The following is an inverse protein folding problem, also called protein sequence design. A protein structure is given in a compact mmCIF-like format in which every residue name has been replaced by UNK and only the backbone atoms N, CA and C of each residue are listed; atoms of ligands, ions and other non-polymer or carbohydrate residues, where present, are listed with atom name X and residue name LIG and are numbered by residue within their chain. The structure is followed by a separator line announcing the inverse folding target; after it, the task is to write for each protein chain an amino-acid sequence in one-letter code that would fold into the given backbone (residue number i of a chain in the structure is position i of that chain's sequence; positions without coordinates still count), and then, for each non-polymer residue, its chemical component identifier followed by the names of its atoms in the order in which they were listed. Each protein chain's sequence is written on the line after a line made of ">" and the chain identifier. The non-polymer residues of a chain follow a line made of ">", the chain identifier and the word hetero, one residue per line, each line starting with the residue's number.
data_IF_538548499915
#
_entry.id   IF_538548499915
#
_cell.length_a   1.000
_cell.length_b   1.000
_cell.length_c   1.000
_cell.angle_alpha   90.00
_cell.angle_beta   90.00
_cell.angle_gamma   90.00
#
_symmetry.space_group_name_H-M   'P 1'
#
loop_
_entity.id
_entity.type
_entity.pdbx_description
1 polymer ?
#
# COMPACT_ATOMS: atom_id res chain seq x y z
N UNK A 1 2.74 27.08 -2.79
CA UNK A 1 2.46 25.87 -3.35
C UNK A 1 3.16 24.94 -2.57
N UNK A 2 2.54 24.18 -2.30
CA UNK A 2 3.35 22.49 -1.28
C UNK A 2 4.33 22.25 -2.20
N UNK A 3 5.21 20.98 -2.00
CA UNK A 3 6.27 20.45 -2.67
C UNK A 3 5.57 19.08 -2.61
N UNK A 4 4.99 18.81 -3.99
CA UNK A 4 4.14 17.58 -4.03
C UNK A 4 4.97 15.99 -4.44
N UNK A 5 4.28 15.09 -4.04
CA UNK A 5 5.31 13.78 -3.92
C UNK A 5 4.56 13.10 -4.41
N UNK A 6 4.85 11.97 -5.51
CA UNK A 6 3.87 11.17 -6.14
C UNK A 6 4.76 9.58 -5.37
N UNK A 7 3.82 8.85 -5.44
CA UNK A 7 4.00 7.52 -4.54
C UNK A 7 3.78 6.34 -5.49
N UNK A 8 4.96 5.62 -6.15
CA UNK A 8 4.17 4.56 -6.85
C UNK A 8 5.03 3.33 -5.91
N UNK A 9 3.90 2.35 -6.39
CA UNK A 9 3.91 0.90 -5.64
C UNK A 9 4.26 0.01 -6.53
N UNK A 10 4.96 -0.79 -7.03
CA UNK A 10 5.40 -1.59 -7.68
C UNK A 10 5.32 -3.31 -7.15
N UNK A 11 3.87 -3.98 -7.71
CA UNK A 11 4.18 -5.09 -6.77
C UNK A 11 3.32 -5.73 -5.91
N UNK A 12 2.72 -6.78 -5.28
CA UNK A 12 2.12 -7.30 -4.50
C UNK A 12 2.01 -6.78 -2.89
N UNK A 13 3.15 -7.21 -2.78
CA UNK A 13 4.17 -7.00 -1.20
C UNK A 13 4.38 -5.26 -1.17
N UNK A 14 4.88 -4.39 -2.32
CA UNK A 14 4.58 -3.49 -2.10
C UNK A 14 3.28 -2.45 -1.81
N UNK A 15 2.24 -3.22 -2.30
CA UNK A 15 0.81 -2.42 -2.29
C UNK A 15 0.59 -2.51 -0.85
N UNK A 16 0.64 -3.91 -0.62
CA UNK A 16 0.30 -4.18 1.17
C UNK A 16 1.16 -3.34 2.09
N UNK A 17 2.49 -2.60 1.81
CA UNK A 17 3.44 -2.02 2.55
C UNK A 17 2.90 -0.47 2.28
N UNK A 18 2.12 -0.07 1.22
CA UNK A 18 1.70 0.99 1.12
C UNK A 18 0.63 1.19 1.75
N UNK A 19 -0.43 0.34 1.51
CA UNK A 19 -1.55 0.04 2.62
C UNK A 19 -1.79 0.98 3.73
N UNK A 20 -0.27 0.17 4.49
CA UNK A 20 -0.21 0.05 5.86
C UNK A 20 0.84 1.92 5.84
N UNK A 21 1.31 2.39 4.89
CA UNK A 21 2.06 3.52 4.86
C UNK A 21 0.62 4.58 4.91
N UNK A 22 -0.10 4.20 4.07
CA UNK A 22 -1.00 5.64 3.55
C UNK A 22 -2.13 5.75 5.05
N UNK A 23 -2.24 4.57 5.28
CA UNK A 23 -2.55 4.60 6.79
C UNK A 23 -2.20 5.33 8.27
N UNK A 24 -1.21 5.25 8.22
CA UNK A 24 -0.27 5.90 9.09
C UNK A 24 -0.34 7.38 8.45
N UNK A 25 -0.33 7.77 7.11
CA UNK A 25 0.38 9.25 6.64
C UNK A 25 -1.83 10.08 7.08
N UNK A 26 -2.69 9.12 7.10
CA UNK A 26 -3.80 9.55 8.03
C UNK A 26 -4.28 9.53 8.70
N UNK A 27 -4.00 8.73 9.60
CA UNK A 27 -3.75 9.05 11.00
C UNK A 27 -3.13 9.98 11.95
N UNK A 28 -2.03 10.14 11.03
CA UNK A 28 -1.01 11.26 11.30
C UNK A 28 -1.79 12.84 11.16
N UNK A 29 -2.73 12.56 10.02
CA UNK A 29 -3.26 13.91 9.65
C UNK A 29 -4.33 14.25 10.47
N UNK A 30 -5.01 13.08 11.18
CA UNK A 30 -6.08 13.02 11.93
C UNK A 30 -5.56 13.59 13.97
N UNK A 31 -4.35 13.77 13.88
CA UNK A 31 -3.75 13.92 15.16
C UNK A 31 -3.72 15.19 15.02
N UNK A 32 -3.65 15.74 13.89
CA UNK A 32 -2.78 17.11 14.13
C UNK A 32 -3.70 18.35 14.49
N UNK A 33 -4.93 18.29 14.47
CA UNK A 33 -5.29 19.10 15.91
C UNK A 33 -5.12 19.08 17.38
N UNK A 34 -4.41 17.96 17.76
CA UNK A 34 -4.40 17.70 18.48
C UNK A 34 -3.08 18.40 19.50
N UNK A 35 -3.42 19.26 20.83
CA UNK A 35 -2.20 19.50 21.12
C UNK A 35 -0.95 18.83 21.72
N UNK A 36 -0.97 17.77 22.03
CA UNK A 36 0.10 16.82 22.74
C UNK A 36 0.65 16.62 21.12
N UNK A 37 0.50 15.87 20.27
CA UNK A 37 1.11 15.47 18.74
C UNK A 37 0.87 16.92 18.35
N UNK A 38 0.99 18.14 18.15
CA UNK A 38 1.03 18.89 17.23
C UNK A 38 2.70 19.26 16.94
N UNK A 39 3.41 19.07 17.93
CA UNK A 39 4.81 18.92 17.20
C UNK A 39 5.40 18.13 16.49
N UNK A 40 4.83 17.03 16.62
CA UNK A 40 5.13 15.29 15.39
C UNK A 40 3.81 15.85 14.42
N UNK A 41 3.30 16.17 14.00
CA UNK A 41 2.54 16.55 13.15
C UNK A 41 2.84 17.90 12.46
N UNK A 42 2.90 18.51 13.39
CA UNK A 42 3.81 20.09 12.17
C UNK A 42 4.88 19.93 11.16
N UNK A 43 5.64 18.72 11.61
CA UNK A 43 6.76 17.84 10.51
C UNK A 43 6.16 17.50 9.37
N UNK A 44 5.17 16.94 9.47
CA UNK A 44 4.11 16.22 7.91
C UNK A 44 3.63 17.39 7.70
N UNK A 45 4.10 17.48 6.34
CA UNK A 45 2.77 18.40 5.31
C UNK A 45 2.22 17.43 4.49
N UNK A 46 0.69 17.55 5.18
CA UNK A 46 -0.20 16.29 4.32
C UNK A 46 -0.28 17.03 2.98
N UNK A 47 -0.52 18.13 2.83
CA UNK A 47 -1.17 19.23 1.65
C UNK A 47 0.25 18.42 0.28
N UNK A 48 1.35 18.18 0.80
CA UNK A 48 2.36 17.41 -0.10
C UNK A 48 2.25 16.19 -0.79
N UNK A 49 1.82 15.08 0.20
CA UNK A 49 1.39 13.57 -0.03
C UNK A 49 -0.48 13.41 -0.58
N UNK A 50 -1.20 14.37 -0.36
CA UNK A 50 -2.55 14.27 -0.62
C UNK A 50 -3.28 14.95 -1.66
N UNK A 51 -4.18 14.82 -2.57
CA UNK A 51 -4.96 15.83 -3.25
C UNK A 51 -6.45 16.37 -2.79
N UNK A 52 -6.19 17.26 -2.69
CA UNK A 52 -7.45 17.62 -2.59
C UNK A 52 -8.70 17.61 -3.99
N UNK A 53 -9.76 16.89 -3.16
CA UNK A 53 -10.81 16.93 -4.11
C UNK A 53 -12.20 17.40 -3.40
N UNK A 54 -13.54 18.00 -4.20
CA UNK A 54 -14.50 18.05 -3.96
C UNK A 54 -14.97 16.77 -3.67
N UNK A 55 -15.56 16.52 -1.99
CA UNK A 55 -16.05 15.49 -1.51
C UNK A 55 -17.46 15.54 -1.38
N UNK A 56 -18.68 14.58 -0.93
CA UNK A 56 -19.70 14.59 -0.54
C UNK A 56 -20.30 15.50 0.16
N UNK A 57 -20.95 16.47 -0.12
CA UNK A 57 -21.96 17.44 0.39
C UNK A 57 -21.05 18.74 0.46
N UNK A 58 -20.23 18.84 -0.37
CA UNK A 58 -18.99 20.40 -0.02
C UNK A 58 -18.18 19.88 1.11
N UNK A 59 -17.85 18.84 1.09
CA UNK A 59 -16.74 18.50 2.34
C UNK A 59 -15.58 18.22 1.48
N UNK A 60 -14.34 18.58 1.82
CA UNK A 60 -13.67 18.60 1.11
C UNK A 60 -12.92 16.92 1.19
N UNK A 61 -12.63 16.06 0.14
CA UNK A 61 -11.79 14.71 0.29
C UNK A 61 -10.55 14.37 -0.06
N UNK A 62 -9.52 14.35 0.57
CA UNK A 62 -8.41 13.81 0.14
C UNK A 62 -7.75 12.68 -0.35
N UNK A 63 -7.32 12.77 -0.97
CA UNK A 63 -7.13 11.44 -2.08
C UNK A 63 -5.47 11.16 -1.94
N UNK A 64 -4.80 9.92 -1.89
CA UNK A 64 -3.16 10.15 -1.77
C UNK A 64 -2.83 10.17 -3.39
N UNK A 65 -2.01 10.70 -3.52
CA UNK A 65 -1.16 11.34 -4.60
C UNK A 65 -0.30 9.45 -4.71
N UNK A 66 -1.01 8.62 -5.56
CA UNK A 66 -0.52 7.25 -5.55
C UNK A 66 -0.50 6.55 -6.65
N UNK A 67 0.12 5.95 -7.17
CA UNK A 67 -0.11 4.52 -8.29
C UNK A 67 0.26 3.69 -8.03
N UNK A 68 -0.58 2.47 -7.92
CA UNK A 68 0.01 1.31 -8.04
C UNK A 68 -0.05 0.09 -9.37
N UNK A 69 1.22 -0.84 -9.34
CA UNK A 69 1.28 -1.39 -10.37
C UNK A 69 1.30 -2.82 -9.73
N UNK A 70 -0.13 -3.61 -10.16
CA UNK A 70 -0.12 -4.70 -9.88
C UNK A 70 -0.89 -5.56 -10.47
N UNK A 71 -0.72 -6.87 -10.13
CA UNK A 71 -1.74 -7.72 -11.07
C UNK A 71 -3.47 -7.91 -10.80
N UNK A 72 -3.70 -7.95 -12.14
CA UNK A 72 -5.27 -8.32 -11.86
C UNK A 72 -5.61 -9.21 -10.64
N UNK A 73 -6.47 -8.64 -9.84
CA UNK A 73 -7.50 -9.45 -8.94
C UNK A 73 -6.37 -9.53 -7.66
N UNK A 74 -5.26 -8.55 -7.44
CA UNK A 74 -4.79 -7.99 -6.38
C UNK A 74 -5.52 -6.99 -5.51
N UNK A 75 -6.82 -6.20 -6.43
CA UNK A 75 -7.52 -5.42 -5.41
C UNK A 75 -8.59 -5.87 -4.56
N UNK A 76 -9.24 -7.63 -5.11
CA UNK A 76 -10.03 -8.33 -4.27
C UNK A 76 -11.38 -7.45 -4.57
N UNK A 77 -12.11 -7.39 -3.39
CA UNK A 77 -13.83 -6.89 -3.98
C UNK A 77 -13.60 -4.96 -3.72
N UNK A 78 -12.39 -4.35 -4.18
CA UNK A 78 -12.29 -3.28 -4.70
C UNK A 78 -12.10 -2.46 -5.97
N UNK A 79 -13.03 -1.68 -6.94
CA UNK A 79 -12.89 -1.53 -7.80
C UNK A 79 -12.25 -0.52 -8.13
N UNK A 80 -10.92 -0.21 -9.31
CA UNK A 80 -10.66 0.61 -9.88
C UNK A 80 -10.46 1.10 -11.16
N UNK A 81 -11.83 1.09 -11.63
CA UNK A 81 -12.20 1.77 -12.42
C UNK A 81 -13.47 2.76 -12.88
N UNK A 82 -13.06 3.93 -13.59
CA UNK A 82 -13.88 4.65 -14.03
C UNK A 82 -15.00 3.81 -14.14
N UNK A 83 -14.93 3.15 -15.42
CA UNK A 83 -16.09 2.36 -16.14
C UNK A 83 -16.56 1.29 -15.21
N UNK A 84 -16.27 1.23 -13.74
CA UNK A 84 -17.01 0.26 -13.37
C UNK A 84 -18.39 0.37 -12.91
N UNK A 85 -19.04 1.59 -13.70
CA UNK A 85 -20.01 1.42 -13.92
C UNK A 85 -20.49 0.34 -14.72
N UNK A 86 -21.49 -0.71 -14.52
CA UNK A 86 -21.83 -1.99 -15.26
C UNK A 86 -21.49 -1.56 -17.09
N UNK A 87 -20.46 -1.57 -17.50
CA UNK A 87 -20.39 -2.31 -18.85
C UNK A 87 -21.58 -3.18 -19.40
N UNK A 88 -22.85 -3.03 -19.91
CA UNK A 88 -23.90 -3.84 -20.15
C UNK A 88 -23.43 -4.93 -21.12
N UNK A 89 -23.66 -6.17 -20.68
CA UNK A 89 -22.91 -7.54 -21.19
C UNK A 89 -23.05 -7.35 -22.92
N UNK A 90 -21.98 -6.67 -23.05
CA UNK A 90 -21.35 -6.85 -24.25
C UNK A 90 -20.44 -8.13 -24.12
N UNK A 91 -20.67 -9.24 -24.88
CA UNK A 91 -20.43 -10.28 -25.13
C UNK A 91 -19.01 -10.04 -25.52
N UNK A 92 -18.07 -9.79 -24.88
CA UNK A 92 -16.56 -9.80 -25.33
C UNK A 92 -16.36 -11.14 -26.34
N UNK A 93 -16.19 -10.56 -27.48
CA UNK A 93 -16.37 -11.90 -28.34
C UNK A 93 -15.06 -11.50 -29.00
N UNK A 94 -14.38 -12.59 -27.89
CA UNK A 94 -12.87 -12.87 -28.59
C UNK A 94 -12.86 -13.29 -30.00
N UNK A 95 -12.27 -12.34 -30.88
CA UNK A 95 -12.48 -12.03 -32.47
C UNK A 95 -11.95 -13.62 -33.28
N UNK A 96 -10.70 -13.93 -32.43
CA UNK A 96 -10.08 -14.56 -33.19
C UNK A 96 -10.48 -16.44 -32.73
N UNK A 97 -11.36 -16.15 -31.97
CA UNK A 97 -12.11 -17.67 -32.14
C UNK A 97 -13.36 -18.33 -32.67
N UNK A 98 -13.10 -19.06 -33.78
CA UNK A 98 -14.26 -19.63 -34.53
C UNK A 98 -14.76 -20.78 -33.99
N UNK A 99 -15.86 -20.44 -32.89
CA UNK A 99 -16.65 -21.60 -32.61
C UNK A 99 -17.75 -20.98 -31.53
N UNK A 100 -18.59 -21.89 -30.83
CA UNK A 100 -19.29 -21.90 -29.79
C UNK A 100 -18.69 -21.47 -28.70
N UNK A 101 -18.62 -20.22 -28.21
CA UNK A 101 -18.18 -19.66 -26.37
C UNK A 101 -19.21 -19.10 -25.76
N UNK A 102 -19.31 -20.08 -24.58
CA UNK A 102 -19.74 -19.85 -23.26
C UNK A 102 -18.90 -18.91 -22.50
N UNK A 103 -19.80 -18.00 -22.05
CA UNK A 103 -19.32 -16.91 -20.81
C UNK A 103 -19.69 -17.33 -19.52
N UNK A 104 -18.80 -17.45 -18.77
CA UNK A 104 -18.71 -17.53 -17.37
C UNK A 104 -18.41 -16.37 -16.83
N UNK A 105 -19.51 -15.77 -15.89
CA UNK A 105 -18.99 -14.81 -15.00
C UNK A 105 -18.87 -15.53 -13.53
N UNK A 106 -17.93 -15.29 -12.99
CA UNK A 106 -17.73 -15.27 -11.13
C UNK A 106 -18.44 -14.31 -10.54
N UNK A 107 -19.46 -14.58 -9.75
CA UNK A 107 -19.40 -13.75 -8.83
C UNK A 107 -18.41 -12.87 -8.37
N UNK A 108 -18.83 -11.25 -8.01
CA UNK A 108 -17.72 -10.24 -7.42
C UNK A 108 -17.50 -10.80 -6.22
N UNK A 109 -15.89 -10.37 -5.67
CA UNK A 109 -15.39 -11.00 -4.43
C UNK A 109 -15.96 -10.04 -3.84
N UNK A 110 -16.55 -10.32 -2.52
CA UNK A 110 -17.00 -9.74 -1.37
C UNK A 110 -16.15 -8.85 -0.41
N UNK A 111 -16.27 -7.87 -0.27
CA UNK A 111 -15.72 -6.54 0.60
C UNK A 111 -15.34 -7.24 2.06
N UNK A 112 -14.05 -7.20 2.39
CA UNK A 112 -14.14 -7.76 4.37
C UNK A 112 -15.00 -6.89 5.46
N UNK A 113 -15.09 -7.86 5.84
CA UNK A 113 -16.09 -7.16 6.60
C UNK A 113 -15.32 -6.09 7.77
N UNK A 114 -14.47 -5.97 7.90
CA UNK A 114 -13.27 -4.59 8.06
C UNK A 114 -14.03 -3.10 7.08
N UNK A 115 -14.17 -3.27 5.50
CA UNK A 115 -14.36 -2.22 4.32
C UNK A 115 -15.60 -2.34 4.86
N UNK A 116 -16.58 -2.92 5.24
CA UNK A 116 -18.23 -2.93 4.83
C UNK A 116 -18.64 -1.85 6.07
N UNK A 117 -17.70 -2.31 7.30
CA UNK A 117 -17.28 -1.22 8.43
C UNK A 117 -17.30 -0.18 8.21
N UNK A 118 -16.07 0.46 7.97
CA UNK A 118 -15.83 1.59 7.29
C UNK A 118 -16.20 2.07 6.59
N UNK A 119 -16.98 2.16 5.18
CA UNK A 119 -18.02 2.42 4.86
C UNK A 119 -19.50 2.82 5.59
N UNK A 120 -19.74 1.75 6.20
CA UNK A 120 -21.00 2.38 7.05
C UNK A 120 -20.50 3.56 8.18
N UNK A 121 -19.57 3.42 8.89
CA UNK A 121 -18.86 4.81 9.66
C UNK A 121 -18.40 6.01 8.30
N UNK A 122 -18.20 6.01 7.40
CA UNK A 122 -18.28 7.28 6.48
C UNK A 122 -19.64 7.86 6.19
N UNK A 123 -20.43 7.19 6.39
CA UNK A 123 -22.06 7.98 6.21
C UNK A 123 -22.77 8.17 7.36
N UNK A 124 -21.95 7.94 8.72
CA UNK A 124 -22.36 8.57 10.19
C UNK A 124 -21.94 10.02 10.08
N UNK A 125 -23.44 10.10 10.78
CA UNK A 125 -22.66 11.84 11.11
C UNK A 125 -21.96 11.82 12.81
N UNK A 126 -20.67 11.93 12.78
CA UNK A 126 -19.96 11.57 13.89
C UNK A 126 -19.99 12.98 14.58
N UNK A 127 -20.25 14.36 14.26
CA UNK A 127 -20.65 15.42 14.98
C UNK A 127 -21.98 15.51 15.67
N UNK A 128 -22.91 14.96 15.41
CA UNK A 128 -24.14 14.91 16.13
C UNK A 128 -23.96 13.62 16.79
N UNK A 129 -23.46 12.56 16.86
CA UNK A 129 -23.36 11.05 17.65
C UNK A 129 -23.20 11.83 18.84
N UNK A 130 -23.36 11.16 20.29
CA UNK A 130 -22.85 11.13 21.19
C UNK A 130 -21.98 9.99 21.31
N UNK A 131 -20.94 10.41 23.11
CA UNK A 131 -20.03 9.52 22.82
C UNK A 131 -19.88 8.08 23.26
N UNK A 132 -20.93 7.94 23.81
CA UNK A 132 -20.94 6.67 24.21
C UNK A 132 -21.28 5.58 22.89
N UNK A 133 -22.48 6.45 21.76
CA UNK A 133 -22.71 6.30 20.61
C UNK A 133 -21.52 5.51 19.76
N UNK A 134 -20.46 6.99 19.42
CA UNK A 134 -19.02 6.91 18.65
C UNK A 134 -18.31 5.77 19.25
N UNK A 135 -18.07 5.41 20.25
CA UNK A 135 -17.39 4.77 21.20
C UNK A 135 -17.81 3.02 20.83
N UNK A 136 -19.08 3.04 20.73
CA UNK A 136 -19.38 1.78 20.24
C UNK A 136 -19.07 1.14 18.78
N UNK A 137 -19.85 2.39 17.77
CA UNK A 137 -19.15 1.70 17.01
C UNK A 137 -17.74 1.80 16.42
N UNK A 138 -16.52 2.83 16.88
CA UNK A 138 -15.35 2.65 17.12
C UNK A 138 -15.22 1.04 17.39
N UNK A 139 -15.32 0.97 18.65
CA UNK A 139 -15.47 -0.64 18.99
C UNK A 139 -15.53 -1.70 18.01
N UNK A 140 -16.90 -1.41 17.40
CA UNK A 140 -17.49 -2.63 16.29
C UNK A 140 -15.79 -2.27 14.83
N UNK A 141 -15.91 -1.34 14.44
CA UNK A 141 -14.85 -1.13 13.35
C UNK A 141 -13.04 -1.95 13.65
N UNK A 142 -12.59 -1.83 15.44
CA UNK A 142 -11.84 -2.18 15.51
C UNK A 142 -12.18 -4.15 15.43
N UNK A 143 -13.36 -4.44 16.41
CA UNK A 143 -13.65 -5.73 16.28
C UNK A 143 -13.50 -6.59 14.89
N UNK A 144 -13.82 -5.46 13.79
CA UNK A 144 -14.03 -5.97 12.29
C UNK A 144 -12.38 -6.38 11.73
N UNK A 145 -11.38 -5.23 12.09
CA UNK A 145 -10.01 -5.17 11.72
C UNK A 145 -9.66 -6.16 12.09
N UNK A 146 -9.70 -6.30 13.99
CA UNK A 146 -9.22 -7.76 14.38
C UNK A 146 -9.26 -8.96 13.67
N UNK A 147 -10.37 -9.45 12.67
CA UNK A 147 -10.94 -10.08 11.99
C UNK A 147 -9.56 -10.71 10.47
N UNK A 148 -8.90 -8.81 10.01
CA UNK A 148 -8.27 -9.50 8.95
C UNK A 148 -6.92 -10.15 9.28
N UNK A 149 -6.29 -9.87 11.14
CA UNK A 149 -5.03 -10.64 11.56
C UNK A 149 -5.54 -12.45 11.02
N UNK A 150 -4.60 -12.95 10.43
CA UNK A 150 -4.79 -14.50 10.19
C UNK A 150 -4.62 -15.45 11.52
N UNK A 151 -3.89 -14.62 12.05
CA UNK A 151 -3.06 -15.03 13.51
C UNK A 151 -4.17 -14.68 14.96
N UNK A 152 -4.88 -13.53 14.59
CA UNK A 152 -5.88 -13.16 16.22
C UNK A 152 -6.58 -14.30 16.70
N UNK A 153 -7.04 -14.93 15.99
CA UNK A 153 -8.06 -15.92 16.55
C UNK A 153 -6.58 -17.25 17.41
N UNK A 154 -5.98 -17.34 17.69
CA UNK A 154 -5.61 -18.26 18.70
C UNK A 154 -5.74 -17.40 20.41
N UNK A 155 -6.80 -17.60 20.71
CA UNK A 155 -6.33 -18.02 22.26
C UNK A 155 -6.19 -18.92 22.50
N UNK A 156 -5.17 -18.83 23.37
CA UNK A 156 -5.04 -20.38 24.29
C UNK A 156 -6.01 -20.81 24.82
N UNK A 157 -6.70 -21.59 23.79
CA UNK A 157 -7.59 -22.54 24.90
C UNK A 157 -8.09 -23.85 23.77
N UNK A 158 -7.46 -24.61 24.15
CA UNK A 158 -7.79 -26.23 23.92
C UNK A 158 -9.41 -26.44 22.35
N UNK A 159 -8.07 -27.21 21.39
CA UNK A 159 -8.71 -28.02 20.62
C UNK A 159 -10.12 -28.27 19.89
N UNK A 160 -10.50 -28.11 18.66
CA UNK A 160 -11.16 -28.78 17.95
C UNK A 160 -11.00 -28.40 16.24
N UNK A 161 -10.78 -29.24 15.37
CA UNK A 161 -10.76 -28.66 14.37
C UNK A 161 -12.09 -29.34 14.10
N UNK A 162 -12.66 -28.22 12.94
CA UNK A 162 -13.85 -28.25 12.43
C UNK A 162 -13.93 -26.92 11.10
N UNK A 163 -14.04 -28.00 10.08
CA UNK A 163 -14.47 -27.60 8.81
C UNK A 163 -15.70 -26.78 8.56
N UNK A 164 -15.64 -25.58 8.56
CA UNK A 164 -17.10 -24.60 8.56
C UNK A 164 -17.45 -24.16 7.56
N UNK A 165 -18.29 -23.98 6.92
CA UNK A 165 -18.97 -23.12 5.47
C UNK A 165 -18.43 -21.62 5.85
N UNK A 166 -18.28 -21.15 4.90
CA UNK A 166 -17.47 -19.65 4.45
C UNK A 166 -19.03 -18.85 4.66
N UNK A 167 -19.46 -18.57 5.92
CA UNK A 167 -20.40 -17.42 5.98
C UNK A 167 -19.33 -15.89 5.99
N UNK A 168 -20.06 -15.06 5.08
CA UNK A 168 -19.56 -14.18 4.64
C UNK A 168 -18.69 -12.89 5.74
N UNK A 169 -18.70 -13.73 7.22
CA UNK A 169 -18.51 -12.80 8.48
C UNK A 169 -17.00 -13.77 9.03
N UNK A 170 -16.37 -13.65 8.52
CA UNK A 170 -14.60 -13.71 8.66
C UNK A 170 -13.94 -14.14 8.25
N UNK A 171 -13.82 -13.51 6.46
CA UNK A 171 -12.53 -13.74 5.47
C UNK A 171 -11.74 -12.95 6.04
N UNK A 172 -10.32 -13.66 6.59
CA UNK A 172 -9.13 -13.29 6.81
C UNK A 172 -8.36 -12.63 5.73
N UNK A 173 -8.03 -11.21 5.67
CA UNK A 173 -7.54 -9.83 4.67
C UNK A 173 -6.48 -11.06 4.05
N UNK A 174 -7.22 -10.92 2.55
CA UNK A 174 -6.69 -11.96 1.45
C UNK A 174 -5.54 -10.34 0.34
N UNK A 175 -6.60 -9.53 0.27
CA UNK A 175 -6.42 -8.75 -0.26
C UNK A 175 -5.48 -7.29 -0.07
N UNK A 176 -4.82 -6.30 -0.69
CA UNK A 176 -4.09 -5.46 -0.28
C UNK A 176 -5.07 -4.39 0.06
N UNK A 177 -6.21 -3.74 -0.64
CA UNK A 177 -7.21 -3.38 0.18
C UNK A 177 -7.99 -3.65 0.92
N UNK A 178 -7.98 -4.81 1.92
CA UNK A 178 -8.75 -4.70 2.99
C UNK A 178 -8.31 -4.03 3.91
N UNK A 179 -6.95 -3.93 3.96
CA UNK A 179 -6.20 -3.19 4.95
C UNK A 179 -6.78 -1.46 4.81
N UNK A 180 -7.31 -0.92 3.65
CA UNK A 180 -7.12 0.48 3.00
C UNK A 180 -8.05 1.18 3.87
N UNK A 181 -7.82 2.14 4.90
CA UNK A 181 -8.71 3.05 5.20
C UNK A 181 -8.52 4.46 4.17
N UNK A 182 -8.23 4.62 3.61
CA UNK A 182 -7.55 5.84 2.74
C UNK A 182 -8.46 5.18 1.62
N UNK A 183 -9.44 6.57 0.66
CA UNK A 183 -9.78 6.57 -0.29
C UNK A 183 -8.95 6.59 -1.41
N UNK A 184 -8.59 5.97 -2.63
CA UNK A 184 -7.44 5.77 -3.83
C UNK A 184 -8.37 6.77 -4.33
N UNK A 185 -7.64 7.66 -5.60
CA UNK A 185 -8.32 7.62 -7.08
C UNK A 185 -8.88 6.78 -7.63
N UNK A 186 -9.87 6.50 -8.34
CA UNK A 186 -9.91 5.50 -9.17
C UNK A 186 -9.26 4.65 -10.36
N UNK A 187 -8.41 6.13 -10.53
CA UNK A 187 -7.54 5.26 -11.38
C UNK A 187 -6.24 5.06 -10.91
N UNK A 188 -5.56 5.11 -9.53
CA UNK A 188 -4.78 4.94 -8.52
C UNK A 188 -3.93 3.85 -8.94
N UNK A 189 -5.08 2.33 -9.73
CA UNK A 189 -4.60 1.09 -9.60
C UNK A 189 -4.55 1.13 -11.56
N UNK A 190 -3.07 0.32 -12.19
CA UNK A 190 -2.87 -0.04 -12.79
C UNK A 190 -2.71 -1.64 -13.25
N UNK A 191 -3.88 -2.60 -13.48
CA UNK A 191 -4.08 -3.80 -13.06
C UNK A 191 -3.31 -4.29 -14.70
N UNK A 192 -2.10 -4.87 -14.72
CA UNK A 192 -1.39 -5.88 -14.93
C UNK A 192 -1.81 -7.19 -15.32
N UNK A 193 -1.83 -7.74 -16.55
CA UNK A 193 -2.07 -9.24 -16.89
C UNK A 193 -1.75 -10.26 -16.06
N UNK A 194 -2.60 -10.73 -16.05
CA UNK A 194 -2.07 -12.07 -14.47
C UNK A 194 -3.02 -12.95 -13.96
N UNK A 195 -2.65 -13.90 -13.15
CA UNK A 195 -3.58 -14.61 -12.35
C UNK A 195 -2.88 -14.37 -10.97
N UNK A 196 -3.63 -13.43 -9.81
CA UNK A 196 -2.92 -13.05 -8.90
C UNK A 196 -3.88 -14.33 -7.66
N UNK A 197 -2.76 -14.93 -6.55
CA UNK A 197 -3.72 -15.34 -5.87
C UNK A 197 -3.04 -14.86 -4.54
N UNK A 198 -1.91 -14.58 -4.24
CA UNK A 198 -1.70 -14.49 -3.10
C UNK A 198 -0.39 -13.66 -3.27
N UNK A 199 -0.06 -12.62 -2.29
CA UNK A 199 1.25 -11.44 -2.08
C UNK A 199 2.60 -12.15 -2.66
N UNK A 200 2.71 -13.76 -1.96
CA UNK A 200 3.92 -14.42 -2.00
C UNK A 200 3.96 -15.70 -3.09
N UNK A 201 3.35 -15.34 -3.56
CA UNK A 201 3.23 -16.75 -4.67
C UNK A 201 3.06 -16.29 -6.14
N UNK A 202 3.18 -14.94 -6.30
CA UNK A 202 2.51 -14.65 -7.71
C UNK A 202 3.74 -12.77 -8.08
N UNK A 203 4.03 -13.23 -9.34
CA UNK A 203 4.96 -12.44 -9.52
C UNK A 203 4.15 -11.89 -11.49
N UNK A 204 4.68 -11.03 -11.73
CA UNK A 204 4.64 -10.24 -13.14
C UNK A 204 5.08 -11.51 -14.06
N UNK A 205 6.28 -11.99 -13.79
CA UNK A 205 7.26 -13.29 -14.74
C UNK A 205 7.34 -14.02 -13.40
N UNK A 206 8.36 -14.97 -13.95
CA UNK A 206 8.83 -16.00 -12.86
C UNK A 206 9.99 -15.61 -12.07
N UNK A 207 10.39 -14.43 -12.82
CA UNK A 207 11.81 -13.54 -12.14
C UNK A 207 12.08 -12.50 -12.94
N UNK A 208 13.54 -11.17 -12.77
CA UNK A 208 13.36 -10.23 -13.50
C UNK A 208 13.67 -10.12 -15.02
N UNK A 209 14.74 -11.58 -15.44
CA UNK A 209 14.90 -11.61 -16.92
C UNK A 209 13.91 -12.11 -17.85
N UNK A 210 12.71 -12.92 -17.19
CA UNK A 210 11.62 -13.19 -18.06
C UNK A 210 10.65 -12.26 -18.32
N UNK A 211 10.28 -11.07 -17.18
CA UNK A 211 9.98 -9.74 -17.12
C UNK A 211 10.38 -8.93 -18.04
N UNK A 212 11.99 -9.01 -17.94
CA UNK A 212 12.68 -8.10 -19.04
C UNK A 212 11.98 -8.19 -20.40
N UNK A 213 12.34 -9.68 -20.78
CA UNK A 213 12.03 -10.22 -22.21
C UNK A 213 10.58 -9.64 -22.66
N UNK A 214 9.81 -9.61 -21.36
CA UNK A 214 8.01 -9.24 -21.53
C UNK A 214 8.26 -8.17 -22.06
N UNK A 215 9.18 -6.72 -21.36
CA UNK A 215 8.96 -5.84 -22.01
C UNK A 215 9.92 -5.22 -23.36
N UNK A 216 10.83 -6.12 -23.63
CA UNK A 216 12.73 -5.51 -24.59
C UNK A 216 11.53 -5.79 -25.96
N UNK A 217 10.10 -6.48 -25.75
CA UNK A 217 9.77 -6.47 -27.56
C UNK A 217 10.39 -7.58 -28.02
N UNK A 218 11.79 -8.27 -27.83
CA UNK A 218 12.74 -9.35 -28.23
C UNK A 218 12.09 -10.74 -28.33
N UNK A 219 11.72 -11.40 -27.73
CA UNK A 219 11.22 -12.64 -27.13
C UNK A 219 9.60 -13.12 -28.08
N UNK A 220 9.50 -12.96 -29.21
CA UNK A 220 8.58 -13.83 -30.12
C UNK A 220 6.79 -13.27 -29.56
N UNK A 221 6.79 -12.79 -28.49
CA UNK A 221 5.36 -12.63 -28.63
C UNK A 221 4.98 -10.67 -28.64
N UNK A 222 5.35 -10.57 -29.42
CA UNK A 222 4.20 -9.43 -30.15
C UNK A 222 4.74 -7.72 -29.40
N UNK A 223 4.33 -6.53 -29.99
CA UNK A 223 4.51 -5.19 -29.83
C UNK A 223 3.50 -5.43 -28.68
N UNK A 224 3.34 -6.09 -27.65
CA UNK A 224 2.32 -5.33 -26.42
C UNK A 224 2.84 -5.42 -25.33
N UNK A 225 4.32 -5.92 -24.97
CA UNK A 225 4.97 -5.65 -23.54
C UNK A 225 5.45 -3.95 -24.07
N UNK A 226 5.78 -3.35 -24.86
CA UNK A 226 6.00 -1.75 -24.95
C UNK A 226 4.56 -0.91 -24.61
N UNK A 227 3.62 -1.68 -24.81
CA UNK A 227 1.98 -0.97 -24.73
C UNK A 227 2.02 -0.67 -22.89
N UNK A 228 2.42 -2.44 -22.58
CA UNK A 228 2.02 -2.30 -20.69
C UNK A 228 2.96 -0.96 -19.80
N UNK A 229 4.25 -0.88 -20.45
CA UNK A 229 5.23 0.20 -20.03
C UNK A 229 4.38 1.75 -20.18
N UNK A 230 3.88 1.73 -21.60
CA UNK A 230 3.56 3.05 -22.73
C UNK A 230 2.39 3.28 -21.07
N UNK A 231 1.34 2.55 -20.96
CA UNK A 231 0.36 2.59 -20.15
C UNK A 231 0.85 3.01 -18.90
N UNK A 232 1.60 2.43 -18.46
CA UNK A 232 2.67 2.32 -16.66
C UNK A 232 2.73 3.96 -16.82
N UNK A 233 3.48 4.52 -17.37
CA UNK A 233 4.13 5.77 -17.26
C UNK A 233 2.94 6.53 -17.27
N UNK A 234 2.29 6.35 -18.42
CA UNK A 234 0.64 7.10 -18.89
C UNK A 234 0.05 7.39 -17.28
N UNK A 235 -0.44 6.16 -16.60
CA UNK A 235 -0.56 6.43 -15.21
C UNK A 235 0.17 7.54 -14.43
N UNK A 236 1.82 7.09 -14.31
CA UNK A 236 2.59 8.37 -13.96
C UNK A 236 2.28 9.57 -14.26
N UNK A 237 2.06 10.18 -15.68
CA UNK A 237 2.10 11.06 -16.17
C UNK A 237 0.81 11.65 -15.61
N UNK A 238 -0.39 11.09 -15.65
CA UNK A 238 -2.00 11.21 -14.97
C UNK A 238 -1.43 12.00 -13.38
N UNK A 239 -0.89 11.36 -12.75
CA UNK A 239 -0.72 11.99 -11.51
C UNK A 239 0.18 13.42 -11.22
N UNK A 240 1.17 13.20 -11.69
CA UNK A 240 2.38 14.23 -12.01
C UNK A 240 1.85 15.52 -12.73
N UNK A 241 0.56 15.24 -13.63
CA UNK A 241 -0.15 16.53 -13.98
C UNK A 241 -0.94 17.31 -12.93
N UNK A 242 -1.48 16.36 -12.46
CA UNK A 242 -2.56 16.70 -11.37
C UNK A 242 -1.60 17.28 -10.08
N UNK A 243 -0.23 17.89 -10.18
CA UNK A 243 0.67 18.17 -9.26
C UNK A 243 0.75 19.78 -9.90
N UNK A 244 0.65 20.81 -8.90
CA UNK A 244 0.56 22.00 -9.12
C UNK A 244 2.44 21.96 -9.02
N UNK A 245 3.15 21.88 -8.55
CA UNK A 245 4.26 21.73 -8.28
C UNK A 245 5.34 20.85 -7.50
N UNK A 246 4.98 19.71 -8.62
CA UNK A 246 5.60 17.89 -8.16
C UNK A 246 7.05 18.07 -8.07
N UNK A 247 7.35 18.02 -7.04
CA UNK A 247 8.66 17.61 -6.38
C UNK A 247 9.47 16.23 -6.74
N UNK A 248 8.69 15.47 -6.47
CA UNK A 248 9.54 14.26 -7.00
C UNK A 248 8.66 12.90 -6.51
N UNK A 249 9.44 11.39 -6.70
CA UNK A 249 8.70 10.34 -6.46
C UNK A 249 9.35 9.62 -5.22
N UNK A 250 8.27 9.22 -4.84
CA UNK A 250 8.56 8.18 -3.40
C UNK A 250 7.97 6.88 -4.44
N UNK A 251 9.00 5.93 -4.39
CA UNK A 251 8.74 4.30 -5.23
C UNK A 251 8.60 3.52 -3.49
N UNK A 252 8.09 2.32 -3.87
CA UNK A 252 8.00 1.19 -2.95
C UNK A 252 7.68 0.29 -4.22
N UNK A 253 8.46 -0.64 -3.76
CA UNK A 253 9.21 -2.21 -4.96
C UNK A 253 9.45 -3.00 -4.19
N UNK A 254 8.43 -4.07 -4.97
CA UNK A 254 8.88 -5.35 -4.74
C UNK A 254 10.44 -6.16 -5.60
N UNK A 255 11.81 -5.83 -5.37
CA UNK A 255 12.53 -5.63 -6.12
C UNK A 255 13.32 -7.28 -6.43
N UNK A 256 12.36 -8.07 -5.95
CA UNK A 256 13.50 -10.07 -5.98
C UNK A 256 12.03 -10.61 -7.29
N UNK A 257 10.80 -9.65 -7.62
CA UNK A 257 10.09 -10.66 -8.03
C UNK A 257 10.21 -9.74 -9.56
N UNK A 258 9.40 -10.51 -10.67
CA UNK A 258 9.02 -9.75 -11.74
C UNK A 258 8.73 -7.82 -12.17
N UNK A 259 8.45 -7.91 -10.68
CA UNK A 259 7.77 -6.02 -10.38
C UNK A 259 8.87 -5.64 -10.35
N UNK A 260 10.25 -6.02 -10.16
CA UNK A 260 11.50 -5.15 -9.93
C UNK A 260 11.40 -4.49 -11.22
N UNK A 261 11.60 -5.67 -12.33
CA UNK A 261 12.20 -5.14 -13.96
C UNK A 261 10.90 -4.22 -14.26
N UNK A 262 9.56 -4.09 -14.35
CA UNK A 262 8.63 -3.37 -14.38
C UNK A 262 8.96 -2.00 -13.97
N UNK A 263 9.40 -1.75 -12.35
CA UNK A 263 9.82 -0.62 -11.79
C UNK A 263 11.01 -0.41 -12.80
N UNK A 264 11.94 -0.81 -12.80
CA UNK A 264 13.38 -0.45 -13.76
C UNK A 264 13.22 0.12 -15.15
N UNK A 265 12.16 -0.59 -15.74
CA UNK A 265 11.74 -0.41 -17.16
C UNK A 265 10.99 1.51 -16.84
N UNK A 266 9.76 1.39 -15.95
CA UNK A 266 9.27 2.45 -15.58
C UNK A 266 10.41 4.03 -15.49
N UNK A 267 10.95 3.19 -14.49
CA UNK A 267 11.49 4.55 -13.74
C UNK A 267 12.56 4.79 -14.67
N UNK A 268 12.96 4.25 -15.71
CA UNK A 268 13.91 4.81 -16.93
C UNK A 268 13.36 6.18 -17.78
N UNK A 269 12.14 5.46 -17.50
CA UNK A 269 10.88 6.36 -18.39
C UNK A 269 10.74 8.02 -17.16
N UNK A 270 10.36 7.54 -16.44
CA UNK A 270 10.12 8.51 -15.49
C UNK A 270 11.52 9.64 -15.51
N UNK A 271 12.55 9.12 -15.10
CA UNK A 271 13.31 9.94 -14.73
C UNK A 271 13.86 10.58 -16.38
N UNK A 272 13.47 10.43 -17.45
CA UNK A 272 14.18 11.30 -18.87
C UNK A 272 12.68 12.14 -18.52
N UNK A 273 11.78 11.86 -18.46
CA UNK A 273 10.20 12.63 -18.72
C UNK A 273 10.37 13.42 -17.59
N UNK A 274 10.81 13.50 -16.30
CA UNK A 274 10.74 14.59 -15.42
C UNK A 274 12.01 14.51 -14.94
N UNK A 275 12.41 15.00 -15.63
CA UNK A 275 14.32 15.44 -15.60
C UNK A 275 14.37 16.41 -14.50
N UNK A 276 15.17 16.12 -13.66
CA UNK A 276 15.57 16.70 -12.45
C UNK A 276 14.63 16.80 -11.22
N UNK A 277 13.83 16.23 -11.25
CA UNK A 277 13.05 15.49 -9.80
C UNK A 277 13.91 14.48 -9.37
N UNK A 278 14.29 14.69 -8.00
CA UNK A 278 14.03 13.58 -7.26
C UNK A 278 13.35 12.29 -6.90
N UNK A 279 14.44 10.84 -6.67
CA UNK A 279 13.51 9.85 -7.00
C UNK A 279 14.03 9.35 -5.46
N UNK A 280 13.01 8.55 -4.80
CA UNK A 280 13.92 7.61 -3.45
C UNK A 280 12.94 6.09 -3.52
N UNK A 281 13.76 5.50 -3.60
CA UNK A 281 13.40 4.03 -3.47
C UNK A 281 13.26 3.57 -2.44
N UNK A 282 12.13 2.62 -1.99
CA UNK A 282 12.36 1.69 -1.03
C UNK A 282 12.12 0.35 -1.52
N UNK A 283 13.00 -0.63 -1.35
CA UNK A 283 12.94 -1.53 -1.87
C UNK A 283 12.67 -2.49 -0.28
N UNK A 284 11.35 -3.60 -0.87
CA UNK A 284 10.92 -4.13 0.26
C UNK A 284 10.87 -5.74 -0.33
N UNK A 285 10.62 -6.32 0.86
CA UNK A 285 10.85 -7.82 0.60
C UNK A 285 10.26 -8.84 1.45
N UNK A 286 9.62 -9.16 1.26
CA UNK A 286 8.75 -10.10 2.30
C UNK A 286 9.84 -10.82 3.30
N UNK A 287 9.24 -10.82 4.51
CA UNK A 287 10.60 -12.10 5.36
C UNK A 287 10.82 -13.13 4.92
N UNK A 288 11.85 -13.95 5.47
CA UNK A 288 12.31 -14.71 4.78
C UNK A 288 12.54 -15.40 3.35
N UNK A 289 12.45 -14.35 2.61
CA UNK A 289 13.18 -14.13 1.06
C UNK A 289 14.67 -13.96 1.17
N UNK A 290 15.08 -13.29 1.77
CA UNK A 290 16.75 -13.09 1.90
C UNK A 290 17.17 -14.80 2.45
N UNK A 291 16.67 -15.67 3.11
CA UNK A 291 17.97 -16.35 3.71
C UNK A 291 18.07 -17.29 2.80
N UNK A 292 17.16 -17.76 1.22
CA UNK A 292 17.57 -18.76 0.24
C UNK A 292 18.57 -17.75 -0.36
N UNK A 293 18.76 -16.97 -0.62
CA UNK A 293 19.86 -16.27 -1.07
C UNK A 293 21.29 -15.74 -0.26
N UNK A 294 21.48 -15.91 0.67
CA UNK A 294 22.64 -16.34 1.79
C UNK A 294 23.23 -17.43 1.17
N UNK A 295 22.58 -18.69 0.96
CA UNK A 295 23.35 -19.90 0.47
C UNK A 295 24.01 -20.03 -0.57
N UNK A 296 23.89 -19.00 -1.50
CA UNK A 296 24.67 -19.02 -2.84
C UNK A 296 25.57 -17.81 -2.69
N UNK A 297 26.83 -18.15 -2.31
CA UNK A 297 28.21 -17.11 -1.96
C UNK A 297 28.23 -16.27 -2.77
N UNK A 298 27.97 -15.37 -2.11
CA UNK A 298 28.88 -13.78 -2.66
C UNK A 298 28.89 -13.00 -1.28
N UNK A 299 30.34 -12.76 -1.35
CA UNK A 299 30.39 -12.04 0.18
C UNK A 299 30.07 -10.62 -0.37
N UNK A 300 29.63 -10.17 -0.05
CA UNK A 300 29.33 -8.71 0.17
C UNK A 300 27.76 -8.10 0.38
N UNK A 301 27.45 -8.33 1.40
CA UNK A 301 26.17 -8.09 1.61
C UNK A 301 25.56 -6.88 2.62
N UNK A 302 24.73 -5.86 1.89
CA UNK A 302 24.26 -4.81 1.92
C UNK A 302 24.20 -4.38 3.35
N UNK A 303 24.37 -2.87 3.83
CA UNK A 303 24.46 -2.52 4.99
C UNK A 303 22.67 -2.23 5.45
N UNK A 304 22.26 -3.07 6.02
CA UNK A 304 20.52 -2.81 6.62
C UNK A 304 21.09 -1.52 7.12
N UNK A 305 20.00 -0.40 6.71
CA UNK A 305 19.56 0.67 7.10
C UNK A 305 18.99 1.28 8.60
N UNK A 306 18.50 -0.50 9.01
CA UNK A 306 18.65 -0.02 10.78
C UNK A 306 19.44 -0.24 11.45
N UNK A 307 21.01 -1.24 10.59
CA UNK A 307 22.05 -1.16 10.97
C UNK A 307 22.68 0.29 10.83
N UNK A 308 23.14 0.84 9.93
CA UNK A 308 23.41 1.66 9.63
C UNK A 308 22.83 3.29 10.49
N UNK A 309 21.71 2.98 11.05
CA UNK A 309 20.62 4.47 11.41
C UNK A 309 21.32 4.24 12.94
N UNK A 310 21.56 2.77 13.42
CA UNK A 310 22.11 2.04 14.69
C UNK A 310 23.22 2.66 14.79
N UNK A 311 24.44 2.85 13.56
CA UNK A 311 25.88 3.31 13.75
C UNK A 311 26.17 4.88 13.83
N UNK A 312 24.86 5.38 13.22
CA UNK A 312 24.57 6.62 13.33
C UNK A 312 24.36 7.40 14.61
N UNK A 313 23.53 6.61 15.29
CA UNK A 313 23.25 6.98 16.32
C UNK A 313 24.28 6.63 17.61
N UNK A 314 25.03 5.41 17.66
CA UNK A 314 26.44 5.14 18.53
C UNK A 314 27.45 6.07 18.09
N UNK A 315 27.50 5.95 16.95
CA UNK A 315 28.79 7.14 15.89
C UNK A 315 28.81 8.58 16.75
N UNK A 316 27.87 9.11 17.30
CA UNK A 316 27.70 10.24 17.97
C UNK A 316 27.81 10.26 18.85
N UNK A 317 28.44 9.57 19.69
CA UNK A 317 28.31 9.14 21.22
C UNK A 317 29.98 8.86 21.21
N UNK A 318 30.75 8.99 20.45
CA UNK A 318 32.32 8.70 20.67
C UNK A 318 32.90 9.70 20.28
N UNK A 319 32.52 11.07 20.03
CA UNK A 319 33.43 11.87 19.23
C UNK A 319 33.52 13.40 20.21
N UNK A 320 34.42 13.41 21.00
CA UNK A 320 35.12 14.71 21.61
C UNK A 320 33.77 15.48 22.76
N UNK A 321 34.03 15.96 23.93
CA UNK A 321 33.68 16.73 25.12
C UNK A 321 33.54 18.04 25.35
N UNK A 322 33.36 18.72 24.29
CA UNK A 322 33.43 20.48 24.34
C UNK A 322 32.00 21.24 23.82
N UNK A 323 30.69 20.81 24.17
CA UNK A 323 29.79 21.41 24.27
C UNK A 323 28.89 21.62 25.14
N UNK A 324 28.97 21.98 26.76
CA UNK A 324 28.09 22.26 27.90
C UNK A 324 27.09 22.77 27.94
N UNK A 325 25.98 22.37 28.86
CA UNK A 325 24.83 23.24 28.84
C UNK A 325 23.61 22.56 28.51
N UNK A 326 22.43 21.56 29.18
CA UNK A 326 21.18 21.69 30.12
C UNK A 326 20.89 20.26 30.14
N UNK A 327 19.98 19.97 30.90
CA UNK A 327 19.89 18.96 31.95
C UNK A 327 19.06 17.85 31.34
N UNK A 328 19.86 16.70 32.18
CA UNK A 328 19.65 15.40 31.56
C UNK A 328 18.06 15.09 32.60
N UNK A 329 16.50 15.00 32.04
CA UNK A 329 15.83 14.15 32.67
C UNK A 329 16.42 12.85 32.85
N UNK A 330 15.91 12.32 34.54
CA UNK A 330 16.79 10.79 35.20
C UNK A 330 15.58 9.49 34.27
N UNK A 331 15.98 8.34 34.11
CA UNK A 331 15.35 7.52 34.38
C UNK A 331 14.54 7.04 33.46
N UNK A 332 15.07 6.15 32.38
CA UNK A 332 13.77 4.90 31.88
C UNK A 332 14.64 3.84 31.75
N UNK A 333 14.21 3.27 32.26
CA UNK A 333 14.52 1.22 32.04
C UNK A 333 14.54 1.04 30.46
N UNK A 334 15.62 0.13 29.88
CA UNK A 334 15.55 -0.67 28.97
C UNK A 334 14.96 -2.09 29.16
N UNK A 335 13.70 -2.15 28.36
CA UNK A 335 12.85 -3.38 28.72
C UNK A 335 13.33 -3.35 26.98
N UNK A 336 14.18 -4.67 26.98
CA UNK A 336 14.53 -5.67 25.50
C UNK A 336 12.86 -6.21 25.86
N UNK A 337 12.55 -5.66 24.31
CA UNK A 337 11.63 -6.19 23.47
C UNK A 337 11.78 -6.67 22.20
N UNK A 338 11.69 -8.12 22.16
CA UNK A 338 11.59 -8.93 20.80
C UNK A 338 10.16 -7.89 20.04
N UNK A 339 10.18 -7.58 19.01
CA UNK A 339 8.84 -6.79 18.25
C UNK A 339 8.46 -8.05 17.86
N UNK A 340 7.16 -8.18 18.68
CA UNK A 340 5.67 -8.64 18.30
C UNK A 340 5.25 -7.56 18.06
N UNK A 341 4.37 -7.21 16.81
CA UNK A 341 3.31 -5.86 16.65
C UNK A 341 2.80 -5.88 17.64
N UNK A 342 2.61 -4.75 18.40
CA UNK A 342 1.59 -4.46 19.23
C UNK A 342 0.18 -4.53 18.58
N UNK A 343 -0.65 -5.02 18.95
CA UNK A 343 -2.63 -4.95 18.37
C UNK A 343 -2.46 -3.53 18.29
N UNK A 344 -3.24 -3.08 17.38
CA UNK A 344 -4.43 -1.72 17.24
C UNK A 344 -4.24 -0.71 18.25
N UNK A 345 -3.47 0.40 18.44
CA UNK A 345 -3.88 1.50 19.25
C UNK A 345 -4.87 2.35 18.42
N UNK A 346 -5.72 2.62 19.72
CA UNK A 346 -7.07 3.20 19.42
C UNK A 346 -6.64 4.32 18.50
N UNK A 347 -7.73 4.19 17.24
CA UNK A 347 -8.41 5.74 16.89
C UNK A 347 -9.58 6.08 17.60
N UNK A 348 -9.13 7.26 17.78
CA UNK A 348 -10.64 7.82 18.13
C UNK A 348 -10.44 8.79 17.03
N UNK A 349 -11.85 8.75 16.68
CA UNK A 349 -12.25 9.83 15.91
C UNK A 349 -12.66 10.97 16.55
N UNK A 350 -12.40 12.20 16.57
CA UNK A 350 -12.81 13.07 16.75
C UNK A 350 -12.37 14.45 16.84
N UNK A 351 -12.90 15.39 15.60
CA UNK A 351 -11.93 16.38 14.91
C UNK A 351 -12.14 17.41 16.10
#
# INVERSE_FOLDING_TARGET
>A
MPKEIVTLSFGSYASFCSAHYWNLQDEAAGYSSREEWSGYAACIDHDALFLETAGRNGVPAYRPRAVFFDITGSSGGVSFSSDAVAVPPSAASVSSWRGACEVHRADPVPRSAFLERLSEHEDLDWEAMGDEEAAKQQAALEAAARQLDPGGGRDTGSGVTSTTSVSSSGIAARYWTDFCKVVFNPRAVYSLPGSWTSPYEHSLAPGWGAAMDLFDGGGGRGSGGSGLVEDAVDRVRYMGEACDSLAGFQVMVDDLTGFGALAATVLEEVVEEYSGRPLVLFSLRPPGQWEQHQNGGSAGGPISTASATARARYGYMEADPWLVGYPRPSNMHFLRHHVRFPAFLHPTFVR
#
